data_IF_321776469819
#
_entry.id   IF_321776469819
#
_cell.length_a   1.000
_cell.length_b   1.000
_cell.length_c   1.000
_cell.angle_alpha   90.00
_cell.angle_beta   90.00
_cell.angle_gamma   90.00
#
_symmetry.space_group_name_H-M   'P 1'
#
loop_
_entity.id
_entity.type
_entity.pdbx_description
1 polymer ?
#
# COMPACT_ATOMS: atom_id res chain seq x y z
N UNK A 1 -61.49 -22.96 -14.00
CA UNK A 1 -60.21 -22.63 -12.77
C UNK A 1 -58.93 -23.92 -13.49
N UNK A 2 -59.21 -24.61 -13.85
CA UNK A 2 -58.16 -25.91 -13.70
C UNK A 2 -56.62 -25.35 -14.41
N UNK A 3 -56.95 -24.24 -15.30
CA UNK A 3 -55.42 -23.76 -16.66
C UNK A 3 -54.95 -22.25 -15.48
N UNK A 4 -55.45 -21.85 -14.88
CA UNK A 4 -55.22 -21.08 -13.96
C UNK A 4 -54.17 -21.26 -13.00
N UNK A 5 -54.90 -22.32 -12.28
CA UNK A 5 -53.91 -22.97 -11.31
C UNK A 5 -52.25 -23.28 -11.98
N UNK A 6 -52.51 -23.74 -13.20
CA UNK A 6 -51.16 -24.57 -13.68
C UNK A 6 -50.41 -23.47 -13.81
N UNK A 7 -50.52 -22.43 -14.22
CA UNK A 7 -49.84 -21.12 -14.72
C UNK A 7 -49.32 -20.54 -13.30
N UNK A 8 -50.07 -20.26 -12.26
CA UNK A 8 -49.78 -19.57 -11.39
C UNK A 8 -48.51 -20.36 -10.78
N UNK A 9 -48.51 -22.32 -10.65
CA UNK A 9 -47.74 -22.95 -10.17
C UNK A 9 -46.04 -23.00 -11.27
N UNK A 10 -46.36 -22.42 -12.34
CA UNK A 10 -45.18 -22.32 -13.30
C UNK A 10 -44.29 -21.10 -13.23
N UNK A 11 -45.16 -19.93 -12.94
CA UNK A 11 -44.74 -18.51 -12.73
C UNK A 11 -44.33 -18.77 -11.30
N UNK A 12 -44.79 -19.27 -10.23
CA UNK A 12 -44.10 -19.37 -8.97
C UNK A 12 -42.84 -20.20 -8.85
N UNK A 13 -42.91 -21.21 -9.81
CA UNK A 13 -41.65 -21.86 -9.90
C UNK A 13 -40.96 -21.42 -11.08
N UNK A 14 -40.71 -20.49 -12.13
CA UNK A 14 -40.05 -19.84 -12.67
C UNK A 14 -39.85 -18.47 -11.69
N UNK A 15 -40.37 -17.85 -10.78
CA UNK A 15 -40.13 -16.96 -10.05
C UNK A 15 -38.60 -17.26 -8.57
N UNK A 16 -39.17 -18.77 -8.57
CA UNK A 16 -37.99 -19.75 -7.27
C UNK A 16 -36.62 -20.09 -8.33
N UNK A 17 -36.90 -19.83 -9.57
CA UNK A 17 -35.53 -20.74 -10.62
C UNK A 17 -34.94 -19.03 -10.78
N UNK A 18 -35.83 -18.09 -11.30
CA UNK A 18 -35.08 -16.55 -10.99
C UNK A 18 -34.76 -15.84 -9.90
N UNK A 19 -35.22 -16.23 -8.84
CA UNK A 19 -34.68 -15.76 -7.55
C UNK A 19 -33.67 -15.48 -7.90
N UNK A 20 -32.79 -14.45 -8.35
CA UNK A 20 -31.05 -14.36 -7.80
C UNK A 20 -30.55 -14.61 -6.49
N UNK A 21 -30.12 -15.71 -6.52
CA UNK A 21 -29.68 -16.24 -5.18
C UNK A 21 -28.65 -14.72 -4.55
N UNK A 22 -29.35 -13.99 -4.11
CA UNK A 22 -28.81 -13.19 -3.41
C UNK A 22 -28.98 -13.41 -1.54
N UNK A 23 -27.67 -14.70 -1.74
CA UNK A 23 -26.90 -15.14 -0.77
C UNK A 23 -26.94 -13.43 -0.16
N UNK A 24 -27.24 -13.73 0.86
CA UNK A 24 -26.92 -12.00 1.71
C UNK A 24 -25.27 -12.82 2.18
N UNK A 25 -23.94 -12.66 1.58
CA UNK A 25 -22.80 -11.95 1.75
C UNK A 25 -23.04 -11.67 3.02
N UNK A 26 -22.90 -11.89 4.82
CA UNK A 26 -22.60 -11.21 5.76
C UNK A 26 -21.34 -11.06 5.02
N UNK A 27 -20.61 -9.96 5.37
CA UNK A 27 -19.53 -9.46 4.72
C UNK A 27 -18.89 -10.11 5.83
N UNK A 28 -17.37 -10.92 4.62
CA UNK A 28 -16.78 -11.88 4.84
C UNK A 28 -15.80 -10.82 6.02
N UNK A 29 -16.00 -11.05 7.31
CA UNK A 29 -14.74 -10.51 8.35
C UNK A 29 -13.69 -11.71 8.00
N UNK A 30 -12.64 -11.29 7.13
CA UNK A 30 -11.51 -12.22 6.25
C UNK A 30 -10.45 -12.06 6.87
N UNK A 31 -10.26 -11.22 7.98
CA UNK A 31 -8.79 -10.71 8.18
C UNK A 31 -8.68 -10.38 9.62
N UNK A 32 -8.70 -10.92 10.62
CA UNK A 32 -8.56 -11.12 12.14
C UNK A 32 -8.50 -12.40 12.97
N UNK A 33 -9.09 -13.42 12.43
CA UNK A 33 -10.03 -14.51 13.21
C UNK A 33 -9.78 -16.14 11.84
N UNK A 34 -8.96 -16.09 11.66
CA UNK A 34 -8.74 -17.31 10.38
C UNK A 34 -9.26 -18.43 11.76
N UNK A 35 -10.35 -18.76 11.99
CA UNK A 35 -10.50 -20.66 12.32
C UNK A 35 -9.78 -21.07 11.31
N UNK A 36 -9.26 -21.68 11.86
CA UNK A 36 -8.47 -23.10 11.10
C UNK A 36 -9.40 -24.15 10.56
N UNK A 37 -10.66 -23.72 9.82
CA UNK A 37 -11.89 -24.73 10.06
C UNK A 37 -11.99 -24.48 8.42
N UNK A 38 -12.96 -25.59 7.66
CA UNK A 38 -13.42 -25.29 6.55
C UNK A 38 -14.50 -24.06 6.52
N UNK A 39 -15.21 -23.55 7.43
CA UNK A 39 -15.90 -22.22 6.82
C UNK A 39 -14.88 -21.22 6.91
N UNK A 40 -13.74 -20.64 7.22
CA UNK A 40 -12.85 -19.38 7.39
C UNK A 40 -12.55 -19.86 5.87
N UNK A 41 -12.15 -21.13 5.03
CA UNK A 41 -11.61 -21.06 4.03
C UNK A 41 -12.69 -20.98 2.89
N UNK A 42 -14.15 -21.30 2.86
CA UNK A 42 -14.70 -21.18 2.02
C UNK A 42 -15.39 -19.76 2.05
N UNK A 43 -15.06 -18.81 2.92
CA UNK A 43 -15.65 -17.37 2.64
C UNK A 43 -14.45 -16.68 1.20
N UNK A 44 -13.42 -17.45 1.13
CA UNK A 44 -12.36 -16.93 0.26
C UNK A 44 -12.20 -18.26 -0.99
N UNK A 45 -12.27 -19.36 -0.71
CA UNK A 45 -11.93 -20.35 -1.56
C UNK A 45 -13.18 -21.25 -1.92
N UNK A 46 -13.24 -21.81 -3.32
CA UNK A 46 -14.71 -22.73 -3.47
C UNK A 46 -14.01 -23.46 -4.91
N UNK A 47 -13.92 -25.21 -4.20
CA UNK A 47 -13.01 -25.76 -4.66
C UNK A 47 -13.96 -26.20 -6.62
N UNK A 48 -15.10 -26.34 -6.37
CA UNK A 48 -15.48 -26.62 -7.74
C UNK A 48 -16.36 -25.74 -8.74
N UNK A 49 -16.31 -24.21 -8.69
CA UNK A 49 -16.80 -23.58 -8.96
C UNK A 49 -16.04 -21.89 -8.78
N UNK A 50 -14.96 -22.40 -8.89
CA UNK A 50 -14.05 -20.87 -8.42
C UNK A 50 -13.31 -20.24 -9.89
N UNK A 51 -13.73 -19.08 -9.95
CA UNK A 51 -13.44 -18.57 -11.72
C UNK A 51 -11.99 -17.89 -11.49
N UNK A 52 -10.97 -18.07 -10.64
CA UNK A 52 -9.57 -17.70 -10.99
C UNK A 52 -9.04 -18.74 -10.37
N UNK A 53 -8.01 -18.80 -10.34
CA UNK A 53 -6.69 -19.51 -9.95
C UNK A 53 -6.52 -19.85 -8.22
N UNK A 54 -5.51 -20.78 -7.82
CA UNK A 54 -5.98 -20.93 -6.49
C UNK A 54 -7.77 -21.42 -5.91
N UNK A 55 -7.98 -21.27 -6.66
CA UNK A 55 -9.55 -21.63 -6.19
C UNK A 55 -10.52 -20.44 -6.14
N UNK A 56 -9.94 -18.96 -5.95
CA UNK A 56 -10.48 -18.30 -5.65
C UNK A 56 -11.84 -17.79 -5.95
N UNK A 57 -12.85 -17.51 -4.85
CA UNK A 57 -14.34 -17.19 -5.29
C UNK A 57 -14.92 -16.51 -6.15
N UNK A 58 -14.12 -15.80 -6.10
CA UNK A 58 -14.53 -14.51 -7.20
C UNK A 58 -13.11 -13.65 -8.12
N UNK A 59 -13.04 -13.08 -8.96
CA UNK A 59 -12.67 -12.78 -9.98
C UNK A 59 -11.67 -13.59 -10.72
N UNK A 60 -10.85 -12.77 -11.52
CA UNK A 60 -10.22 -13.53 -12.78
C UNK A 60 -8.68 -14.05 -11.85
N UNK A 61 -8.04 -13.54 -11.09
CA UNK A 61 -6.95 -13.37 -10.59
C UNK A 61 -7.00 -12.47 -8.91
N UNK A 62 -5.94 -13.07 -8.00
CA UNK A 62 -5.55 -12.70 -6.95
C UNK A 62 -6.10 -10.77 -6.61
N UNK A 63 -5.52 -9.95 -7.45
CA UNK A 63 -6.11 -8.71 -7.41
C UNK A 63 -7.48 -8.20 -7.39
N UNK A 64 -8.00 -8.90 -8.52
CA UNK A 64 -9.37 -8.62 -8.56
C UNK A 64 -10.36 -9.38 -7.43
N UNK A 65 -9.60 -10.02 -6.70
CA UNK A 65 -10.24 -10.92 -5.45
C UNK A 65 -10.08 -10.04 -4.46
N UNK A 66 -9.02 -9.68 -4.12
CA UNK A 66 -8.99 -8.74 -2.97
C UNK A 66 -9.72 -7.06 -3.01
N UNK A 67 -9.64 -6.71 -4.50
CA UNK A 67 -10.21 -5.76 -4.99
C UNK A 67 -11.86 -5.92 -4.67
N UNK A 68 -13.18 -6.80 -4.78
CA UNK A 68 -14.03 -6.92 -4.21
C UNK A 68 -13.94 -6.86 -2.67
N UNK A 69 -13.67 -6.48 -1.85
CA UNK A 69 -13.64 -6.30 -0.70
C UNK A 69 -13.17 -4.93 -0.19
N UNK A 70 -11.60 -4.97 -1.04
CA UNK A 70 -10.79 -3.54 -0.45
C UNK A 70 -11.36 -2.04 -1.48
N UNK A 71 -11.85 -2.86 -2.64
CA UNK A 71 -11.96 -1.71 -3.99
C UNK A 71 -12.70 -0.82 -3.53
N UNK A 72 -13.47 0.28 -4.41
CA UNK A 72 -14.21 1.16 -4.07
C UNK A 72 -15.80 0.92 -4.21
N UNK A 73 -16.86 1.19 -3.00
CA UNK A 73 -17.65 0.39 -2.98
C UNK A 73 -17.92 -0.98 -2.44
N UNK A 74 -16.32 -1.08 -2.32
CA UNK A 74 -16.33 -2.49 -1.85
C UNK A 74 -17.41 -2.76 -0.14
N UNK A 75 -18.12 -3.45 0.21
CA UNK A 75 -18.39 -3.77 1.45
C UNK A 75 -17.94 -4.45 2.47
N UNK A 76 -16.50 -4.93 1.88
CA UNK A 76 -15.71 -6.37 2.70
C UNK A 76 -14.67 -5.53 3.83
N UNK A 77 -14.00 -4.26 3.77
CA UNK A 77 -13.19 -3.77 4.84
C UNK A 77 -13.66 -1.94 4.45
N UNK A 78 -12.97 -1.61 5.77
CA UNK A 78 -13.01 -0.14 5.71
C UNK A 78 -12.14 0.34 4.78
N UNK A 79 -10.94 -0.53 4.29
CA UNK A 79 -10.12 0.28 3.87
C UNK A 79 -10.38 0.06 1.80
N UNK A 80 -10.41 1.17 1.01
CA UNK A 80 -10.56 1.40 -0.32
C UNK A 80 -9.33 1.52 -0.79
N UNK A 81 -8.64 0.92 -1.44
CA UNK A 81 -6.96 0.45 -1.29
C UNK A 81 -6.90 1.12 -2.99
N UNK A 82 -7.97 0.88 -3.50
CA UNK A 82 -8.03 1.37 -5.11
C UNK A 82 -8.00 3.14 -5.00
N UNK A 83 -8.52 3.76 -4.14
CA UNK A 83 -8.74 5.38 -3.64
C UNK A 83 -7.57 5.68 -2.70
N UNK A 84 -7.33 5.23 -1.90
CA UNK A 84 -6.63 5.59 -0.79
C UNK A 84 -7.41 5.97 0.57
N UNK A 85 -8.50 5.54 0.88
CA UNK A 85 -9.69 6.11 1.57
C UNK A 85 -9.64 4.97 2.68
N UNK A 86 -9.83 5.20 3.99
CA UNK A 86 -10.46 4.82 4.82
C UNK A 86 -11.69 4.91 5.78
N UNK A 87 -12.51 4.20 5.86
CA UNK A 87 -14.03 4.75 6.13
C UNK A 87 -13.22 4.93 8.07
N UNK A 88 -13.61 6.02 8.31
CA UNK A 88 -13.73 6.23 9.76
C UNK A 88 -15.14 5.69 10.33
N UNK A 89 -14.90 4.03 11.04
CA UNK A 89 -15.74 3.57 11.82
C UNK A 89 -17.02 4.81 12.86
N UNK A 90 -17.61 4.63 12.05
CA UNK A 90 -19.17 4.81 13.25
C UNK A 90 -19.78 3.57 13.43
N UNK A 91 -19.38 3.52 15.15
CA UNK A 91 -19.85 2.49 15.87
C UNK A 91 -19.25 1.05 14.63
N UNK A 92 -18.23 0.67 14.89
CA UNK A 92 -18.23 -0.66 15.14
C UNK A 92 -18.87 -1.88 15.86
N UNK A 93 -19.33 -2.57 16.35
CA UNK A 93 -19.81 -3.51 16.98
C UNK A 93 -18.77 -4.57 17.22
N UNK A 94 -18.01 -4.42 18.39
CA UNK A 94 -16.90 -5.41 18.36
C UNK A 94 -17.60 -7.07 19.02
N UNK A 95 -18.47 -6.87 19.26
CA UNK A 95 -19.36 -8.16 19.76
C UNK A 95 -19.69 -9.02 18.61
N UNK A 96 -20.35 -8.09 17.64
CA UNK A 96 -21.42 -8.53 16.69
C UNK A 96 -20.96 -8.55 15.16
N UNK A 97 -19.51 -8.07 14.70
CA UNK A 97 -18.91 -7.98 13.77
C UNK A 97 -19.66 -6.88 12.53
N UNK A 98 -20.55 -6.31 12.82
CA UNK A 98 -21.14 -5.74 12.01
C UNK A 98 -20.96 -4.12 12.06
N UNK A 99 -21.49 -3.49 11.02
CA UNK A 99 -21.40 -2.08 10.62
C UNK A 99 -23.01 -1.79 11.52
N UNK A 100 -22.54 -1.12 12.18
CA UNK A 100 -24.15 -0.58 13.25
C UNK A 100 -24.93 0.39 12.13
N UNK A 101 -24.52 0.68 11.13
CA UNK A 101 -25.00 1.49 10.70
C UNK A 101 -24.18 1.31 8.96
N UNK A 102 -25.84 1.37 7.74
CA UNK A 102 -25.42 1.46 6.44
C UNK A 102 -24.40 2.15 6.39
N UNK A 103 -23.10 2.72 6.34
CA UNK A 103 -22.23 3.60 6.34
C UNK A 103 -22.00 3.83 4.53
N UNK A 104 -22.32 4.19 4.23
CA UNK A 104 -22.28 4.64 2.73
C UNK A 104 -21.20 5.73 2.65
N UNK A 105 -19.77 4.66 1.64
CA UNK A 105 -18.82 5.72 1.11
C UNK A 105 -18.85 6.94 0.87
N UNK A 106 -20.40 7.30 0.18
CA UNK A 106 -20.45 8.83 -0.10
C UNK A 106 -20.81 10.16 1.30
N UNK A 107 -20.79 9.62 2.49
CA UNK A 107 -20.19 10.69 3.43
C UNK A 107 -19.19 11.29 3.90
N UNK A 108 -18.60 12.09 2.92
CA UNK A 108 -17.58 13.03 3.18
C UNK A 108 -17.19 12.91 4.39
N UNK A 109 -17.94 12.91 5.40
CA UNK A 109 -17.32 13.47 6.72
C UNK A 109 -17.08 12.26 7.70
N UNK A 110 -16.78 10.65 7.00
CA UNK A 110 -16.39 9.50 7.75
C UNK A 110 -15.31 9.01 7.04
N UNK A 111 -14.15 9.66 6.05
CA UNK A 111 -13.53 9.29 5.70
C UNK A 111 -11.94 9.49 5.93
N UNK A 112 -11.19 8.81 6.26
CA UNK A 112 -9.79 9.42 6.36
C UNK A 112 -8.71 8.68 4.70
N UNK A 113 -7.82 9.92 5.08
CA UNK A 113 -6.86 9.43 3.95
C UNK A 113 -5.77 8.55 4.18
N UNK A 114 -5.84 7.20 3.17
CA UNK A 114 -4.64 5.89 3.45
C UNK A 114 -3.47 6.98 3.19
N UNK A 115 -2.95 6.34 4.55
CA UNK A 115 -0.97 6.76 4.17
C UNK A 115 0.05 6.08 3.55
N UNK A 116 -0.82 5.14 3.08
CA UNK A 116 -0.29 4.37 1.73
C UNK A 116 -0.01 4.63 0.54
N UNK A 117 -1.14 5.51 0.56
CA UNK A 117 -2.06 6.18 -0.77
C UNK A 117 -3.03 4.62 -1.67
N UNK A 118 -3.24 5.28 -2.43
CA UNK A 118 -4.24 4.12 -3.47
C UNK A 118 -3.46 3.63 -4.76
N UNK A 119 -3.87 2.99 -5.47
CA UNK A 119 -3.97 2.81 -6.86
C UNK A 119 -4.03 3.71 -8.33
N UNK A 120 -5.24 3.69 -7.79
CA UNK A 120 -6.23 4.58 -8.54
C UNK A 120 -6.39 6.25 -8.59
N UNK A 121 -6.23 6.32 -6.78
CA UNK A 121 -6.20 8.14 -6.59
C UNK A 121 -5.60 7.71 -5.11
N UNK A 122 -4.62 8.83 -4.80
CA UNK A 122 -4.17 8.79 -3.89
C UNK A 122 -4.65 10.75 -3.17
N UNK A 123 -4.27 10.59 -1.79
CA UNK A 123 -4.97 11.93 -0.76
C UNK A 123 -3.49 12.64 -1.27
N UNK A 124 -3.24 14.01 -1.82
CA UNK A 124 -2.25 14.81 -1.86
C UNK A 124 -2.51 15.36 -0.36
N UNK A 125 -1.79 15.44 0.60
CA UNK A 125 -1.59 15.79 1.84
C UNK A 125 -0.62 17.41 2.00
N UNK A 126 0.40 17.38 0.32
CA UNK A 126 0.90 18.41 0.39
C UNK A 126 0.14 20.14 0.43
N UNK A 127 -0.38 19.91 -0.72
CA UNK A 127 -0.89 21.54 -1.55
C UNK A 127 -2.39 21.19 -1.43
N UNK A 128 -3.18 20.51 -1.86
CA UNK A 128 -4.75 20.72 -2.01
C UNK A 128 -5.93 20.07 -0.80
N UNK A 129 -5.30 19.24 0.05
CA UNK A 129 -5.86 18.23 0.80
C UNK A 129 -6.70 17.66 0.12
N UNK A 130 -6.89 16.86 -1.27
CA UNK A 130 -7.64 16.44 -1.90
C UNK A 130 -7.24 15.20 -2.79
N UNK A 131 -8.14 14.12 -3.31
CA UNK A 131 -7.55 12.97 -4.08
C UNK A 131 -7.55 13.59 -5.24
N UNK A 132 -6.31 13.27 -5.68
CA UNK A 132 -5.44 12.83 -7.13
C UNK A 132 -5.82 11.27 -7.78
N UNK A 133 -5.64 11.59 -9.08
CA UNK A 133 -4.88 10.49 -9.70
C UNK A 133 -3.49 10.28 -9.48
N UNK A 134 -3.35 8.79 -9.44
CA UNK A 134 -2.08 8.71 -8.92
C UNK A 134 -1.19 8.63 -10.38
N UNK A 135 -0.26 9.06 -10.09
CA UNK A 135 1.16 9.53 -11.25
C UNK A 135 2.27 8.52 -10.90
N UNK A 136 2.37 7.95 -10.17
CA UNK A 136 3.28 6.53 -9.47
C UNK A 136 2.97 5.63 -8.97
N UNK A 137 2.73 4.31 -9.16
CA UNK A 137 2.59 3.59 -8.52
C UNK A 137 3.43 2.10 -8.73
N UNK A 138 3.33 1.10 -7.77
CA UNK A 138 3.56 -0.27 -7.89
C UNK A 138 2.67 -0.96 -8.82
N UNK A 139 3.29 -1.43 -10.34
CA UNK A 139 2.29 -2.61 -10.95
C UNK A 139 1.95 -3.55 -10.51
N UNK A 140 0.90 -3.78 -10.03
CA UNK A 140 0.23 -4.66 -9.38
C UNK A 140 -0.83 -5.89 -10.51
N UNK A 141 -0.32 -6.38 -10.79
CA UNK A 141 -1.25 -7.82 -12.01
C UNK A 141 -2.41 -7.10 -11.51
N UNK A 142 -3.61 -6.93 -12.19
CA UNK A 142 -4.73 -6.95 -12.61
C UNK A 142 -5.34 -5.96 -12.23
N UNK A 143 -4.30 -5.19 -11.58
CA UNK A 143 -5.29 -3.54 -10.94
C UNK A 143 -5.47 -2.67 -12.05
N UNK A 144 -4.17 -3.00 -13.72
CA UNK A 144 -4.97 -2.42 -14.43
C UNK A 144 -6.33 -2.31 -15.14
N UNK A 145 -6.80 -3.74 -15.27
CA UNK A 145 -7.56 -3.94 -15.66
C UNK A 145 -8.77 -4.13 -14.92
N UNK A 146 -8.93 -3.73 -13.69
CA UNK A 146 -9.92 -3.85 -11.85
C UNK A 146 -9.69 -1.78 -12.44
N UNK A 147 -8.43 -0.88 -12.56
CA UNK A 147 -8.49 0.51 -12.49
C UNK A 147 -9.35 1.05 -13.58
N UNK A 148 -9.05 0.48 -14.77
CA UNK A 148 -8.70 0.71 -16.28
C UNK A 148 -7.30 1.77 -16.43
N UNK A 149 -7.27 2.30 -17.93
CA UNK A 149 -6.09 2.54 -18.05
C UNK A 149 -5.70 3.91 -17.43
N UNK A 150 -4.60 4.01 -16.47
CA UNK A 150 -4.12 4.90 -15.79
C UNK A 150 -3.38 5.86 -16.49
N UNK A 151 -4.20 6.52 -17.41
CA UNK A 151 -3.52 8.03 -18.64
C UNK A 151 -2.21 8.57 -17.91
N UNK A 152 -2.49 9.09 -16.81
CA UNK A 152 -1.23 9.34 -16.18
C UNK A 152 0.20 9.05 -15.40
N UNK A 153 0.28 7.45 -15.59
CA UNK A 153 1.11 6.60 -15.65
C UNK A 153 2.31 6.53 -16.55
N UNK A 154 3.52 7.82 -16.59
CA UNK A 154 4.26 7.59 -17.97
C UNK A 154 4.94 6.43 -18.11
N UNK A 155 4.56 6.07 -19.43
CA UNK A 155 5.30 4.34 -19.90
C UNK A 155 6.77 4.24 -19.74
N UNK A 156 7.15 5.18 -18.94
CA UNK A 156 9.19 4.68 -18.35
C UNK A 156 9.09 3.80 -17.01
N UNK A 157 7.33 4.49 -16.18
CA UNK A 157 7.23 4.13 -14.95
C UNK A 157 6.58 2.37 -15.23
N UNK A 158 6.57 2.20 -16.77
CA UNK A 158 5.60 0.78 -16.59
C UNK A 158 6.38 -0.14 -17.42
N UNK A 159 7.53 -0.41 -16.54
CA UNK A 159 8.65 -1.36 -16.97
C UNK A 159 8.08 -2.53 -17.48
N UNK A 160 7.92 -3.02 -18.31
CA UNK A 160 7.76 -3.97 -19.04
C UNK A 160 8.42 -4.94 -18.84
N UNK A 161 8.17 -5.70 -17.90
CA UNK A 161 9.47 -6.32 -17.05
C UNK A 161 9.05 -6.87 -15.56
N UNK A 162 9.40 -7.87 -15.08
CA UNK A 162 9.38 -8.17 -13.65
C UNK A 162 10.15 -7.68 -12.58
N UNK A 163 11.30 -6.88 -13.00
CA UNK A 163 12.78 -6.60 -12.35
C UNK A 163 12.11 -5.76 -11.34
N UNK A 164 12.45 -5.53 -10.47
CA UNK A 164 12.37 -4.32 -8.90
C UNK A 164 13.58 -3.88 -9.33
N UNK A 165 13.33 -2.75 -8.90
CA UNK A 165 14.12 -1.24 -9.36
C UNK A 165 15.82 -1.38 -8.06
N UNK A 166 16.42 -1.57 -8.17
CA UNK A 166 17.40 -2.03 -7.22
C UNK A 166 17.04 -3.30 -6.62
N UNK A 167 16.62 -4.16 -7.11
CA UNK A 167 16.55 -5.54 -6.71
C UNK A 167 17.08 -6.45 -7.37
N UNK A 168 17.60 -7.71 -6.82
CA UNK A 168 18.52 -8.73 -7.68
C UNK A 168 17.29 -9.73 -8.33
N UNK A 169 16.09 -9.47 -8.08
CA UNK A 169 14.74 -10.34 -8.31
C UNK A 169 13.83 -9.85 -9.47
N UNK A 170 13.27 -10.44 -9.89
CA UNK A 170 11.86 -10.69 -10.70
C UNK A 170 10.83 -10.77 -9.84
N UNK A 171 9.37 -10.11 -10.26
CA UNK A 171 8.18 -10.40 -9.42
C UNK A 171 7.23 -10.01 -10.58
N UNK A 172 6.22 -10.93 -10.73
CA UNK A 172 4.80 -10.50 -10.84
C UNK A 172 4.23 -9.98 -9.70
N UNK A 173 4.13 -9.43 -9.40
CA UNK A 173 3.68 -8.33 -8.46
C UNK A 173 1.92 -8.41 -8.33
N UNK A 174 1.73 -8.96 -7.15
CA UNK A 174 0.23 -8.87 -6.66
C UNK A 174 0.37 -8.78 -5.08
N UNK A 175 -1.32 -8.48 -4.84
CA UNK A 175 -1.46 -8.54 -3.45
C UNK A 175 -1.10 -9.32 -2.80
N UNK A 176 -1.16 -10.19 -2.87
CA UNK A 176 0.07 -11.97 -2.22
C UNK A 176 1.24 -11.52 -2.56
N UNK A 177 2.00 -10.75 -3.53
CA UNK A 177 3.36 -10.78 -3.29
C UNK A 177 3.54 -9.89 -2.09
N UNK A 178 3.43 -9.17 -0.94
CA UNK A 178 3.49 -8.02 -0.03
C UNK A 178 2.64 -8.64 0.76
N UNK A 179 1.65 -8.98 0.96
CA UNK A 179 0.50 -9.63 1.76
C UNK A 179 0.53 -10.88 2.10
N UNK A 180 0.38 -11.49 2.94
CA UNK A 180 0.22 -12.95 3.60
C UNK A 180 -1.48 -12.69 4.32
N UNK A 181 -2.05 -13.37 3.22
CA UNK A 181 -3.58 -13.27 3.65
C UNK A 181 -3.63 -14.49 5.22
N UNK A 182 -3.00 -15.70 4.85
CA UNK A 182 -2.77 -16.31 5.49
C UNK A 182 -2.26 -16.24 7.13
N UNK A 183 -1.40 -14.92 7.12
CA UNK A 183 -0.83 -14.86 8.15
C UNK A 183 -1.32 -14.54 9.72
N UNK A 184 -2.74 -14.88 9.69
CA UNK A 184 -3.18 -14.86 11.02
C UNK A 184 -2.93 -13.74 11.79
N UNK A 185 -3.90 -13.28 12.55
CA UNK A 185 -3.58 -12.37 13.94
C UNK A 185 -4.59 -12.08 14.67
N UNK A 186 -5.11 -12.33 15.65
CA UNK A 186 -6.31 -11.93 16.37
C UNK A 186 -6.14 -10.44 16.85
N UNK A 187 -6.42 -9.30 16.67
CA UNK A 187 -6.39 -7.93 16.77
C UNK A 187 -6.72 -7.63 18.59
N UNK A 188 -5.72 -7.66 19.13
CA UNK A 188 -5.91 -7.28 20.64
C UNK A 188 -5.45 -6.10 20.39
N UNK A 189 -6.03 -4.93 21.53
CA UNK A 189 -5.22 -3.24 21.77
C UNK A 189 -3.87 -2.90 21.55
N UNK A 190 -3.21 -4.25 21.74
CA UNK A 190 -1.49 -3.99 21.81
C UNK A 190 -1.10 -4.33 20.34
N UNK A 191 -1.05 -3.27 19.44
CA UNK A 191 -0.91 -3.75 18.13
C UNK A 191 0.71 -3.86 17.50
N UNK A 192 1.48 -3.52 18.69
CA UNK A 192 2.98 -3.05 18.41
C UNK A 192 3.69 -3.89 17.60
N UNK A 193 3.58 -5.36 18.29
CA UNK A 193 4.35 -6.83 17.82
C UNK A 193 3.36 -7.50 16.57
N UNK A 194 2.34 -7.04 16.31
CA UNK A 194 1.19 -7.85 15.32
C UNK A 194 1.37 -7.06 14.19
N UNK A 195 1.61 -7.76 13.34
CA UNK A 195 1.51 -7.72 11.70
C UNK A 195 -0.11 -6.94 10.83
N UNK A 196 0.27 -5.74 11.29
CA UNK A 196 -1.46 -4.87 11.43
C UNK A 196 -1.87 -4.70 9.91
N UNK A 197 -1.03 -5.22 8.99
CA UNK A 197 -1.26 -5.19 7.42
C UNK A 197 -1.54 -6.47 6.86
N UNK A 198 -0.79 -7.85 7.13
CA UNK A 198 -0.45 -9.21 7.32
C UNK A 198 0.44 -8.46 6.11
N UNK A 199 1.74 -7.98 6.22
CA UNK A 199 2.73 -8.16 5.61
C UNK A 199 3.42 -9.56 5.55
N UNK A 200 4.59 -9.98 4.06
CA UNK A 200 4.91 -11.21 4.70
C UNK A 200 6.23 -10.58 5.73
N UNK A 201 6.31 -12.24 6.15
CA UNK A 201 7.77 -11.87 6.96
C UNK A 201 8.92 -12.73 6.47
N UNK A 202 8.33 -12.88 5.18
CA UNK A 202 9.41 -13.36 3.74
C UNK A 202 9.15 -12.66 2.69
N UNK A 203 10.23 -12.37 2.29
CA UNK A 203 10.73 -11.54 0.93
C UNK A 203 11.99 -12.21 0.32
N UNK A 204 11.77 -12.96 -0.99
CA UNK A 204 13.16 -13.48 -1.81
C UNK A 204 13.88 -14.09 -0.46
N UNK A 205 15.39 -13.98 -0.32
CA UNK A 205 15.81 -14.55 0.56
C UNK A 205 15.50 -13.94 2.02
N UNK A 206 15.19 -13.00 2.25
CA UNK A 206 14.85 -12.29 3.80
C UNK A 206 13.81 -13.16 4.37
N UNK A 207 14.07 -13.40 6.00
CA UNK A 207 13.23 -14.36 6.62
C UNK A 207 12.95 -13.27 7.66
N UNK A 208 11.94 -13.60 8.85
CA UNK A 208 11.93 -13.33 9.82
C UNK A 208 11.20 -11.85 9.75
N UNK A 209 11.45 -10.59 8.69
CA UNK A 209 10.42 -9.79 8.49
C UNK A 209 9.74 -9.55 9.43
N UNK A 210 9.55 -8.35 9.96
CA UNK A 210 8.45 -7.82 10.87
C UNK A 210 8.57 -6.09 10.91
N UNK A 211 7.19 -5.84 10.17
CA UNK A 211 7.04 -4.29 10.54
C UNK A 211 6.19 -3.89 11.35
N UNK A 212 6.43 -2.86 12.22
CA UNK A 212 5.59 -2.88 13.79
C UNK A 212 4.96 -1.62 13.62
N UNK A 213 3.83 -1.00 13.33
CA UNK A 213 3.04 0.34 13.85
C UNK A 213 2.15 0.20 14.67
N UNK A 214 1.97 1.56 15.44
CA UNK A 214 0.45 1.74 16.13
C UNK A 214 -0.74 1.98 14.84
N UNK A 215 -1.89 1.66 15.21
CA UNK A 215 -3.07 2.00 14.24
C UNK A 215 -4.00 2.39 15.19
N UNK A 216 -4.68 4.05 14.99
CA UNK A 216 -5.67 3.94 16.02
C UNK A 216 -7.18 3.38 15.82
N UNK A 217 -7.52 2.46 16.89
CA UNK A 217 -8.51 1.66 16.71
C UNK A 217 -10.05 2.30 16.09
N UNK A 218 -9.68 3.28 16.55
CA UNK A 218 -11.03 3.71 15.90
C UNK A 218 -10.83 4.52 14.45
N UNK A 219 -10.26 4.75 13.89
CA UNK A 219 -9.51 5.48 12.62
C UNK A 219 -9.37 4.08 11.58
N UNK A 220 -8.63 3.25 11.90
CA UNK A 220 -7.95 2.10 11.34
C UNK A 220 -6.73 2.88 10.41
N UNK A 221 -6.01 3.73 11.02
CA UNK A 221 -5.23 4.79 10.67
C UNK A 221 -3.67 4.29 11.32
N UNK A 222 -2.74 4.64 10.44
CA UNK A 222 -1.71 4.32 11.32
C UNK A 222 -0.84 5.68 12.02
N UNK A 223 -1.25 5.92 13.36
CA UNK A 223 -0.68 6.68 14.30
C UNK A 223 0.90 6.91 14.56
N UNK A 224 1.70 5.83 14.10
CA UNK A 224 2.98 5.89 14.48
C UNK A 224 3.72 4.91 13.67
N UNK A 225 5.00 4.79 12.82
CA UNK A 225 5.53 3.80 12.21
C UNK A 225 6.81 3.22 13.19
N UNK A 226 7.05 2.18 13.78
CA UNK A 226 7.90 1.69 14.93
C UNK A 226 9.08 1.03 14.20
N UNK A 227 8.86 0.23 13.45
CA UNK A 227 10.23 -0.54 13.33
C UNK A 227 10.11 -1.42 11.62
N UNK A 228 11.06 -1.51 11.24
CA UNK A 228 11.10 -2.51 10.43
C UNK A 228 10.91 -2.43 8.54
N UNK A 229 10.58 -1.48 8.44
CA UNK A 229 10.06 -1.07 7.16
C UNK A 229 11.32 -0.86 6.35
N UNK A 230 12.58 -0.76 6.57
CA UNK A 230 13.74 -0.82 5.92
C UNK A 230 14.02 -2.35 5.42
N UNK A 231 13.59 -3.04 6.46
CA UNK A 231 13.92 -4.68 6.23
C UNK A 231 13.26 -5.26 5.66
N UNK A 232 11.90 -4.76 5.46
CA UNK A 232 10.93 -5.26 4.73
C UNK A 232 10.89 -4.74 3.06
N UNK A 233 11.02 -3.73 2.96
CA UNK A 233 11.24 -3.03 1.62
C UNK A 233 12.33 -3.12 1.07
N UNK A 234 13.66 -3.57 1.34
CA UNK A 234 15.10 -3.73 1.45
C UNK A 234 15.18 -5.75 1.04
N UNK A 235 13.96 -6.24 1.51
CA UNK A 235 13.81 -7.92 1.07
C UNK A 235 13.54 -7.79 -0.57
N UNK A 236 12.51 -6.77 -1.33
CA UNK A 236 12.56 -6.86 -2.95
C UNK A 236 13.73 -5.67 -2.96
N UNK A 237 14.30 -4.80 -2.41
CA UNK A 237 15.15 -3.36 -3.20
C UNK A 237 16.72 -4.01 -2.35
N UNK A 238 17.12 -5.01 -2.40
CA UNK A 238 18.34 -5.29 -2.04
C UNK A 238 19.37 -4.71 -2.21
N UNK A 239 19.29 -4.17 -3.29
CA UNK A 239 20.65 -3.08 -3.60
C UNK A 239 20.97 -1.83 -2.42
N UNK A 240 19.50 -1.29 -1.91
CA UNK A 240 19.56 -0.32 -1.11
C UNK A 240 19.94 -0.91 0.56
N UNK A 241 21.08 -0.95 0.69
CA UNK A 241 22.10 -1.38 2.52
C UNK A 241 21.27 -1.06 3.69
N UNK A 242 19.97 -2.05 3.66
CA UNK A 242 18.99 -1.58 4.91
C UNK A 242 19.18 -2.69 5.87
N UNK A 243 20.11 -3.34 5.94
CA UNK A 243 20.64 -4.51 7.19
C UNK A 243 21.82 -4.07 8.12
N UNK A 244 22.96 -3.73 7.95
CA UNK A 244 23.44 -3.34 8.56
C UNK A 244 24.74 -2.11 8.36
N UNK A 245 24.91 -1.12 8.83
CA UNK A 245 25.58 -0.02 9.32
C UNK A 245 25.61 0.85 8.18
N UNK A 246 24.69 2.05 9.12
CA UNK A 246 25.77 3.82 8.87
C UNK A 246 25.74 4.12 8.19
N UNK A 247 25.73 3.79 6.70
CA UNK A 247 26.41 4.28 5.56
C UNK A 247 25.69 5.08 4.73
N UNK A 248 25.49 6.36 4.55
CA UNK A 248 25.54 7.03 2.94
C UNK A 248 26.14 5.89 2.46
N UNK A 249 25.74 5.37 1.15
CA UNK A 249 26.41 4.99 0.85
C UNK A 249 26.50 5.00 -0.94
N UNK A 250 27.60 4.75 -2.06
CA UNK A 250 27.60 4.47 -3.31
C UNK A 250 27.36 2.85 -3.13
N UNK A 251 26.80 2.74 -5.24
CA UNK A 251 26.82 1.65 -5.65
C UNK A 251 27.20 1.83 -6.92
N UNK A 252 28.10 1.38 -7.55
CA UNK A 252 28.59 0.71 -8.87
C UNK A 252 27.72 -0.04 -9.32
N UNK A 253 26.94 0.64 -10.34
CA UNK A 253 25.54 0.35 -11.45
C UNK A 253 26.02 0.46 -13.17
N UNK A 254 26.65 -0.58 -13.48
CA UNK A 254 27.27 -0.53 -14.99
C UNK A 254 27.99 0.72 -14.87
N UNK A 255 29.11 0.75 -14.19
CA UNK A 255 30.06 1.68 -13.83
C UNK A 255 30.25 2.96 -13.62
N UNK A 256 28.61 3.44 -12.73
CA UNK A 256 28.49 4.55 -12.64
C UNK A 256 28.11 4.86 -10.88
N UNK A 257 28.05 5.57 -10.58
CA UNK A 257 28.68 5.45 -8.94
C UNK A 257 27.20 6.34 -8.71
N UNK A 258 26.19 5.71 -7.84
CA UNK A 258 25.15 5.80 -7.30
C UNK A 258 25.11 5.95 -5.89
N UNK A 259 25.07 7.70 -5.46
CA UNK A 259 24.76 8.43 -4.39
C UNK A 259 23.60 8.01 -3.38
N UNK A 260 22.80 7.28 -2.30
CA UNK A 260 22.04 7.20 -1.58
C UNK A 260 21.73 7.90 -0.35
N UNK A 261 21.07 7.97 0.06
CA UNK A 261 20.65 8.44 0.97
C UNK A 261 20.62 7.44 2.30
N UNK A 262 21.43 7.40 3.51
CA UNK A 262 21.54 6.43 4.67
C UNK A 262 20.11 6.50 5.21
N UNK A 263 20.00 4.94 5.39
CA UNK A 263 18.75 4.52 5.78
C UNK A 263 19.09 4.55 7.87
N UNK A 264 18.07 3.73 8.36
CA UNK A 264 17.99 3.35 9.93
C UNK A 264 18.86 4.44 10.57
N UNK A 265 18.99 6.02 10.37
CA UNK A 265 19.52 6.93 10.72
C UNK A 265 18.93 7.57 11.44
N UNK A 266 19.36 8.06 12.85
CA UNK A 266 18.16 8.65 13.63
C UNK A 266 18.66 10.11 13.50
N UNK A 267 17.24 10.63 13.72
CA UNK A 267 17.30 12.26 13.27
C UNK A 267 16.67 12.70 14.90
N UNK A 268 17.75 13.44 14.56
CA UNK A 268 17.64 14.05 16.26
C UNK A 268 17.00 15.31 16.36
N UNK A 269 15.96 15.75 17.53
CA UNK A 269 15.31 16.45 17.46
C UNK A 269 15.90 18.38 17.62
N UNK A 270 16.82 17.98 18.59
CA UNK A 270 17.47 19.25 18.75
C UNK A 270 18.68 19.70 18.05
N UNK A 271 18.51 19.74 16.57
CA UNK A 271 18.98 20.35 15.68
C UNK A 271 18.20 20.87 15.06
N UNK A 272 16.59 20.85 15.15
CA UNK A 272 15.68 21.19 14.23
C UNK A 272 15.13 23.03 14.63
N UNK A 273 15.65 23.38 16.11
CA UNK A 273 15.72 24.82 16.51
C UNK A 273 14.07 25.23 16.78
N UNK A 274 13.67 24.30 17.79
CA UNK A 274 12.36 24.76 17.87
C UNK A 274 10.86 24.80 17.00
N UNK A 275 10.81 24.18 15.60
CA UNK A 275 10.14 24.08 14.62
C UNK A 275 8.82 22.89 14.93
N UNK A 276 8.32 23.44 15.21
CA UNK A 276 7.17 22.55 16.13
C UNK A 276 6.74 21.38 14.56
N UNK A 277 7.73 20.40 15.11
CA UNK A 277 6.81 18.89 14.64
C UNK A 277 6.30 18.56 13.00
N UNK A 278 7.71 18.61 12.24
CA UNK A 278 7.35 18.22 10.77
C UNK A 278 7.08 16.42 10.40
N UNK A 279 7.14 15.81 11.75
CA UNK A 279 7.24 14.26 11.76
C UNK A 279 6.00 13.68 12.00
N UNK A 280 4.78 14.18 11.82
CA UNK A 280 3.88 13.50 11.72
C UNK A 280 3.75 12.20 10.61
N UNK A 281 3.22 11.02 10.96
CA UNK A 281 3.12 10.05 10.21
C UNK A 281 2.49 10.06 8.49
N UNK A 282 1.86 11.71 8.40
CA UNK A 282 1.38 11.77 7.31
C UNK A 282 2.14 12.96 6.15
N UNK A 283 3.25 13.12 6.79
CA UNK A 283 4.18 14.34 6.13
C UNK A 283 5.55 13.27 6.14
N UNK A 284 6.27 13.02 7.45
CA UNK A 284 7.79 12.60 7.67
C UNK A 284 7.28 11.14 8.47
N UNK A 285 6.62 10.24 7.59
CA UNK A 285 6.92 9.10 8.22
C UNK A 285 7.94 8.47 9.24
N UNK A 286 8.72 9.37 9.84
CA UNK A 286 9.89 8.28 10.60
C UNK A 286 9.42 7.12 11.51
N UNK A 287 9.87 6.12 11.30
CA UNK A 287 10.30 4.79 12.42
C UNK A 287 10.78 5.24 13.86
N UNK A 288 9.79 5.13 14.86
CA UNK A 288 10.27 5.44 16.16
C UNK A 288 10.27 3.66 16.68
N UNK A 289 11.47 4.39 17.70
CA UNK A 289 12.07 3.36 18.42
C UNK A 289 12.22 4.12 19.98
N UNK A 290 11.18 4.04 20.99
CA UNK A 290 11.47 4.78 22.14
C UNK A 290 11.63 6.32 21.76
N UNK A 291 12.29 6.89 21.80
CA UNK A 291 12.53 8.37 21.66
C UNK A 291 13.53 8.43 20.49
N UNK A 292 13.71 7.52 20.08
CA UNK A 292 14.34 7.67 19.01
C UNK A 292 13.89 7.97 17.35
N UNK A 293 13.93 8.58 16.47
CA UNK A 293 12.93 8.55 14.88
C UNK A 293 13.75 8.32 14.03
N UNK A 294 13.87 7.59 13.17
CA UNK A 294 14.66 7.00 11.86
C UNK A 294 14.18 7.23 10.72
N UNK A 295 15.10 7.18 9.99
CA UNK A 295 14.56 7.85 8.57
C UNK A 295 14.54 6.34 7.56
N UNK A 296 13.33 5.95 7.73
CA UNK A 296 12.97 4.69 6.17
C UNK A 296 12.27 4.93 5.19
N UNK A 297 12.50 3.89 4.30
CA UNK A 297 12.15 3.43 2.89
C UNK A 297 10.49 4.75 2.88
N UNK A 298 9.66 4.17 3.85
CA UNK A 298 8.01 5.05 3.51
C UNK A 298 8.23 6.27 4.34
N UNK A 299 9.31 7.06 4.97
CA UNK A 299 9.75 8.11 5.19
C UNK A 299 9.42 9.56 3.81
N UNK A 300 10.15 8.98 3.34
CA UNK A 300 10.15 9.17 1.43
C UNK A 300 9.36 8.91 0.58
N UNK A 301 8.47 7.52 0.76
CA UNK A 301 7.80 7.15 -0.34
C UNK A 301 6.24 6.35 0.19
N UNK A 302 5.65 6.26 -0.71
CA UNK A 302 4.20 5.95 -0.47
C UNK A 302 4.33 3.99 -0.68
N UNK A 303 3.49 2.95 -0.06
CA UNK A 303 3.68 2.15 0.04
C UNK A 303 2.82 1.50 -1.32
N UNK A 304 1.68 1.96 -1.92
CA UNK A 304 1.13 1.37 -3.13
C UNK A 304 1.25 2.67 -4.44
N UNK A 305 0.93 3.94 -4.17
CA UNK A 305 0.58 4.80 -5.01
C UNK A 305 0.76 6.48 -4.54
N UNK A 306 1.27 6.85 -5.70
CA UNK A 306 1.43 8.46 -5.67
C UNK A 306 0.86 9.65 -6.66
N UNK A 307 0.59 10.58 -6.41
CA UNK A 307 -0.24 11.75 -6.81
C UNK A 307 1.36 12.39 -6.58
N UNK A 308 1.38 12.58 -5.59
CA UNK A 308 3.39 13.64 -5.67
C UNK A 308 4.61 13.57 -6.80
N UNK A 309 4.56 14.80 -6.98
CA UNK A 309 5.63 14.93 -8.82
C UNK A 309 6.89 15.41 -8.50
N UNK A 310 7.51 15.15 -9.04
CA UNK A 310 8.89 15.81 -9.48
C UNK A 310 8.66 16.89 -10.15
N UNK A 311 8.52 18.31 -10.32
CA UNK A 311 8.35 19.16 -11.51
C UNK A 311 9.63 19.19 -12.48
N UNK A 312 9.31 19.37 -13.87
CA UNK A 312 9.92 19.07 -14.67
C UNK A 312 11.81 19.79 -14.92
N UNK A 313 11.93 21.09 -13.73
CA UNK A 313 13.10 21.66 -14.31
C UNK A 313 14.63 21.49 -13.19
N UNK A 314 14.60 20.71 -12.05
CA UNK A 314 15.68 21.32 -11.30
C UNK A 314 16.38 19.65 -11.22
N UNK A 315 15.75 18.77 -11.22
CA UNK A 315 16.26 17.37 -10.62
C UNK A 315 16.35 16.41 -11.78
N UNK A 316 16.72 16.58 -13.28
CA UNK A 316 17.15 15.40 -14.18
C UNK A 316 17.99 14.62 -13.26
N UNK A 317 17.54 13.13 -13.35
CA UNK A 317 18.30 11.96 -13.12
C UNK A 317 19.03 11.99 -13.90
N UNK A 318 20.42 12.22 -13.91
CA UNK A 318 21.67 11.85 -14.94
C UNK A 318 22.03 10.57 -14.61
N UNK A 319 21.62 9.67 -13.54
CA UNK A 319 21.72 8.44 -13.68
C UNK A 319 20.57 7.90 -14.42
N UNK A 320 20.25 7.82 -15.76
CA UNK A 320 19.48 7.12 -16.17
C UNK A 320 19.99 5.47 -16.09
N UNK A 321 18.46 4.80 -15.55
CA UNK A 321 18.99 3.09 -15.51
C UNK A 321 18.78 2.57 -16.82
N UNK A 322 20.38 2.94 -17.17
CA UNK A 322 20.63 2.20 -18.03
C UNK A 322 20.50 0.58 -18.63
N UNK A 323 20.12 -0.08 -17.39
CA UNK A 323 20.34 -1.39 -17.75
C UNK A 323 19.62 -2.19 -18.03
N UNK A 324 18.00 -1.68 -18.79
CA UNK A 324 17.43 -2.41 -19.65
C UNK A 324 17.02 -1.52 -20.96
N UNK A 325 16.87 -0.09 -21.46
CA UNK A 325 16.73 0.33 -22.94
C UNK A 325 18.39 0.31 -22.81
N UNK A 326 18.60 -0.44 -24.03
CA UNK A 326 20.07 -0.43 -24.58
C UNK A 326 19.55 0.62 -25.92
N UNK A 327 18.34 1.10 -25.75
CA UNK A 327 18.16 2.62 -26.68
C UNK A 327 19.14 3.81 -25.73
N UNK A 328 19.89 4.62 -26.79
CA UNK A 328 20.65 5.81 -25.76
C UNK A 328 19.70 6.70 -25.85
N UNK A 329 18.66 6.53 -25.58
CA UNK A 329 17.29 7.90 -24.70
C UNK A 329 17.74 8.34 -23.74
N UNK A 330 18.41 9.40 -23.93
CA UNK A 330 18.44 10.59 -22.48
C UNK A 330 17.10 10.76 -21.33
N UNK A 331 17.03 9.96 -20.88
CA UNK A 331 15.78 9.30 -20.14
C UNK A 331 15.29 11.02 -19.61
N UNK A 332 14.89 11.77 -19.97
CA UNK A 332 14.36 13.31 -19.25
C UNK A 332 13.21 13.09 -18.00
N UNK A 333 12.75 11.78 -18.07
CA UNK A 333 12.02 10.88 -17.04
C UNK A 333 12.41 11.34 -15.62
N UNK A 334 11.63 12.29 -15.69
CA UNK A 334 11.64 12.39 -13.88
C UNK A 334 11.42 11.58 -12.80
N UNK A 335 12.49 10.59 -12.44
CA UNK A 335 12.23 9.67 -11.26
C UNK A 335 11.83 9.49 -10.53
N UNK A 336 10.76 9.93 -10.21
CA UNK A 336 9.75 10.20 -9.01
C UNK A 336 8.70 9.29 -8.37
N UNK A 337 9.57 7.98 -8.33
CA UNK A 337 8.54 6.67 -7.94
C UNK A 337 8.04 7.20 -6.69
N UNK A 338 6.67 6.91 -6.64
CA UNK A 338 6.40 7.02 -5.06
C UNK A 338 6.36 8.20 -4.25
N UNK A 339 6.63 9.18 -4.95
CA UNK A 339 7.28 10.21 -3.61
C UNK A 339 5.96 10.78 -2.85
N UNK A 340 6.34 10.38 -1.64
CA UNK A 340 5.24 11.10 -0.37
C UNK A 340 5.38 12.55 -0.06
N UNK A 341 5.89 13.14 -0.68
CA UNK A 341 6.00 14.66 -1.09
C UNK A 341 6.59 15.24 -2.16
N UNK A 342 5.61 16.20 -2.93
CA UNK A 342 6.31 16.89 -4.54
C UNK A 342 7.40 17.60 -4.02
N UNK A 343 7.77 17.76 -5.25
CA UNK A 343 9.50 18.05 -5.31
C UNK A 343 10.60 17.88 -4.50
N UNK A 344 10.03 16.31 -4.15
CA UNK A 344 10.86 15.96 -3.03
C UNK A 344 11.23 16.90 -1.90
N UNK A 345 10.03 17.66 -1.21
CA UNK A 345 9.88 18.31 -0.40
C UNK A 345 10.41 17.35 1.27
N UNK A 346 10.26 16.46 1.32
CA UNK A 346 10.78 15.76 2.22
C UNK A 346 12.20 15.99 2.52
N UNK A 347 13.08 15.90 1.82
CA UNK A 347 14.33 16.67 1.74
C UNK A 347 14.23 17.88 2.47
N UNK A 348 13.65 19.06 2.12
CA UNK A 348 13.76 20.18 2.62
C UNK A 348 13.17 20.10 4.12
N UNK A 349 12.10 19.10 4.32
CA UNK A 349 11.81 19.21 5.59
C UNK A 349 12.72 18.78 6.86
N UNK A 350 13.86 17.92 5.82
CA UNK A 350 14.53 17.36 7.04
C UNK A 350 16.46 18.58 6.73
N UNK A 351 16.66 18.84 5.76
CA UNK A 351 17.82 19.32 5.26
C UNK A 351 17.17 21.05 5.34
N UNK A 352 16.35 21.54 5.33
CA UNK A 352 16.05 23.17 5.11
C UNK A 352 16.75 23.56 3.79
N UNK A 353 16.73 24.81 3.79
CA UNK A 353 17.65 25.66 2.50
C UNK A 353 19.12 24.85 2.59
N UNK A 354 19.43 23.28 2.42
CA UNK A 354 20.36 23.20 3.30
C UNK A 354 21.55 24.03 4.12
N UNK A 355 20.61 24.74 5.11
CA UNK A 355 21.26 25.19 6.35
C UNK A 355 21.95 23.82 7.43
N UNK A 356 21.29 22.49 7.36
CA UNK A 356 21.88 20.99 7.55
C UNK A 356 22.75 20.24 7.03
N UNK A 357 23.21 20.68 5.58
CA UNK A 357 24.21 20.18 5.13
C UNK A 357 25.46 20.06 5.23
N UNK A 358 26.01 20.52 6.92
CA UNK A 358 27.54 20.59 6.90
C UNK A 358 28.44 19.45 6.95
N UNK A 359 28.40 19.17 6.83
CA UNK A 359 29.92 17.42 6.98
C UNK A 359 31.08 18.33 8.15
N UNK A 360 30.64 18.44 8.97
CA UNK A 360 31.87 18.70 10.34
C UNK A 360 32.76 16.96 10.74
N UNK A 361 33.07 16.72 9.55
CA UNK A 361 34.02 15.76 9.55
C UNK A 361 35.34 16.63 8.81
N UNK A 362 36.52 17.14 9.96
CA UNK A 362 37.81 17.88 9.48
C UNK A 362 38.58 16.88 9.10
N UNK A 363 39.15 16.86 8.19
CA UNK A 363 40.55 15.69 7.87
C UNK A 363 41.44 15.66 9.14
#
# INVERSE_FOLDING_TARGET
MKKWGLILALTAAAMLLLAPSALALSPPYTHGDFANNSKGCADCHVTHAATAQKLLKFGTNQTTFCLACHGQDAIGSPFDVRNGKIMKTANWDSTTGNVIDTLKWNDSAWVSPSLAGGFANSYDFGDSNTYKAVTSIHNVRGAQGAFGTISNVTTYEYVYGNTIPGGSGSLDFECGSCHDPHAGGAYTDDQADKNPRLLKEKLFNKTGLRVKMHIDPNTNVPTQYTSGFNGWCGGCHDIFNTESTARAGYVLEGGRTKYMHQFNRKVYDTVYGGNTNPYTVEWLALEVDGTDKEISCITCHRAHGSSAQALPASFTRYAAYKGYDNTGTTSTGLGSALLRLKQRDVCYKCHAEAKYNYYGYTP
#
